data_IF_406936576755
#
_entry.id   IF_406936576755
#
_cell.length_a   1.000
_cell.length_b   1.000
_cell.length_c   1.000
_cell.angle_alpha   90.00
_cell.angle_beta   90.00
_cell.angle_gamma   90.00
#
_symmetry.space_group_name_H-M   'P 1'
#
loop_
_entity.id
_entity.type
_entity.pdbx_description
1 polymer ?
#
# COMPACT_ATOMS: atom_id res chain seq x y z
N UNK A 1 27.80 3.79 2.13
CA UNK A 1 26.57 3.21 2.43
C UNK A 1 25.76 2.59 1.45
N UNK A 2 25.36 1.24 0.90
CA UNK A 2 24.98 0.33 0.59
C UNK A 2 23.41 0.84 0.08
N UNK A 3 22.91 1.30 -1.55
CA UNK A 3 22.10 1.62 -2.23
C UNK A 3 20.85 0.54 -2.54
N UNK A 4 21.39 -0.33 -2.26
CA UNK A 4 20.67 -2.00 -1.88
C UNK A 4 19.84 -2.10 -0.64
N UNK A 5 20.86 -2.25 0.77
CA UNK A 5 20.39 -1.87 1.67
C UNK A 5 19.20 -0.43 2.01
N UNK A 6 18.81 0.44 1.35
CA UNK A 6 17.81 1.22 1.64
C UNK A 6 16.94 0.69 0.49
N UNK A 7 17.01 0.48 -0.74
CA UNK A 7 16.21 0.37 -1.35
C UNK A 7 14.92 -1.03 -0.30
N UNK A 8 15.98 -1.90 -0.12
CA UNK A 8 14.98 -3.30 0.29
C UNK A 8 14.24 -2.33 1.69
N UNK A 9 14.69 -1.27 2.42
CA UNK A 9 14.33 -0.69 3.77
C UNK A 9 13.11 0.24 2.98
N UNK A 10 12.94 0.86 1.97
CA UNK A 10 12.15 1.34 1.71
C UNK A 10 10.73 0.29 0.99
N UNK A 11 11.12 -0.89 0.20
CA UNK A 11 9.90 -1.69 0.02
C UNK A 11 9.56 -2.45 1.46
N UNK A 12 10.17 -2.29 2.56
CA UNK A 12 9.38 -3.18 3.73
C UNK A 12 8.54 -2.24 4.77
N UNK A 13 8.72 -0.51 4.44
CA UNK A 13 7.92 0.84 5.02
C UNK A 13 6.69 0.91 4.27
N UNK A 14 7.18 0.36 2.89
CA UNK A 14 5.89 0.99 1.49
C UNK A 14 5.23 -0.80 2.08
N UNK A 15 5.28 -1.66 2.16
CA UNK A 15 4.59 -3.08 2.56
C UNK A 15 3.94 -2.78 4.09
N UNK A 16 4.58 -2.40 4.67
CA UNK A 16 3.61 -2.04 5.90
C UNK A 16 2.60 -1.13 6.55
N UNK A 17 2.96 -0.04 4.95
CA UNK A 17 1.71 0.80 5.30
C UNK A 17 0.70 0.32 4.35
N UNK A 18 0.99 -0.36 3.28
CA UNK A 18 0.12 -0.99 2.78
C UNK A 18 -1.62 -1.62 3.75
N UNK A 19 -0.29 -2.60 4.69
CA UNK A 19 -0.78 -3.50 5.33
C UNK A 19 -1.63 -2.50 6.42
N UNK A 20 -1.22 -1.67 6.69
CA UNK A 20 -1.70 -0.71 7.75
C UNK A 20 -2.94 0.03 7.19
N UNK A 21 -3.26 0.29 6.02
CA UNK A 21 -4.57 0.84 5.09
C UNK A 21 -5.57 -0.35 5.06
N UNK A 22 -4.99 -1.53 4.82
CA UNK A 22 -5.91 -2.63 4.75
C UNK A 22 -6.72 -2.64 6.54
N UNK A 23 -6.05 -2.77 7.13
CA UNK A 23 -6.64 -2.82 8.20
C UNK A 23 -7.13 -1.93 9.03
N UNK A 24 -6.66 -0.31 8.43
CA UNK A 24 -7.98 0.47 8.45
C UNK A 24 -9.16 0.75 7.56
N UNK A 25 -8.91 0.12 6.60
CA UNK A 25 -10.35 0.00 5.35
C UNK A 25 -11.38 -0.93 6.27
N UNK A 26 -10.70 -2.25 6.55
CA UNK A 26 -11.74 -3.29 7.31
C UNK A 26 -12.03 -2.94 8.49
N UNK A 27 -11.70 -1.74 9.42
CA UNK A 27 -12.06 -1.64 10.73
C UNK A 27 -13.07 -0.30 10.28
N UNK A 28 -12.92 -0.15 9.69
CA UNK A 28 -14.03 1.49 9.39
C UNK A 28 -15.31 1.00 8.76
N UNK A 29 -15.06 -0.03 7.65
CA UNK A 29 -15.81 -0.85 7.12
C UNK A 29 -17.28 -1.39 7.86
N UNK A 30 -16.56 -2.38 8.81
CA UNK A 30 -17.17 -2.93 10.15
C UNK A 30 -17.97 -1.65 11.48
N UNK A 31 -17.64 -0.49 10.84
CA UNK A 31 -18.30 0.09 11.73
C UNK A 31 -19.98 0.28 11.65
N UNK A 32 -20.55 0.79 13.03
CA UNK A 32 -22.20 0.22 12.40
C UNK A 32 -22.95 1.61 11.42
N UNK A 33 -22.01 2.60 11.24
CA UNK A 33 -21.91 3.95 10.30
C UNK A 33 -20.78 4.16 9.55
N UNK A 34 -20.43 3.49 7.86
CA UNK A 34 -19.50 3.68 7.57
C UNK A 34 -19.08 5.10 7.17
N UNK A 35 -17.92 5.62 7.39
CA UNK A 35 -17.91 6.50 7.23
C UNK A 35 -16.68 6.70 5.77
N UNK A 36 -17.74 6.70 4.34
CA UNK A 36 -17.10 6.10 3.39
C UNK A 36 -16.03 7.42 2.61
N UNK A 37 -16.04 8.61 2.99
CA UNK A 37 -15.13 9.66 2.60
C UNK A 37 -13.48 8.94 3.39
N UNK A 38 -14.16 8.54 4.40
CA UNK A 38 -12.88 8.01 5.51
C UNK A 38 -12.53 6.57 4.81
N UNK A 39 -12.67 6.10 4.18
CA UNK A 39 -12.65 4.44 3.71
C UNK A 39 -12.12 4.77 2.17
N UNK A 40 -12.85 5.75 0.79
CA UNK A 40 -12.01 6.15 -0.24
C UNK A 40 -11.06 6.98 0.02
N UNK A 41 -10.60 7.95 0.83
CA UNK A 41 -9.14 8.32 1.29
C UNK A 41 -8.42 7.63 1.83
N UNK A 42 -8.73 6.00 2.20
CA UNK A 42 -7.53 4.93 2.74
C UNK A 42 -7.18 4.19 1.12
N UNK A 43 -8.17 3.95 0.52
CA UNK A 43 -7.93 2.90 -0.44
C UNK A 43 -7.15 4.04 -1.99
N UNK A 44 -7.47 5.07 -1.97
CA UNK A 44 -6.65 6.11 -2.91
C UNK A 44 -5.17 6.13 -2.45
N UNK A 45 -4.89 6.27 -1.09
CA UNK A 45 -3.75 6.46 -0.20
C UNK A 45 -2.75 5.25 -0.62
N UNK A 46 -3.98 3.91 -0.76
CA UNK A 46 -3.09 2.89 -0.53
C UNK A 46 -2.95 3.00 -2.31
N UNK A 47 -3.33 2.74 -3.14
CA UNK A 47 -2.91 2.49 -4.74
C UNK A 47 -2.00 3.38 -4.58
N UNK A 48 -1.82 4.17 -3.88
CA UNK A 48 -0.30 5.44 -4.45
C UNK A 48 1.03 4.36 -3.55
N UNK A 49 0.79 3.71 -2.64
CA UNK A 49 1.30 3.15 -2.40
C UNK A 49 1.81 2.11 -2.72
N UNK A 50 1.09 1.04 -4.05
CA UNK A 50 1.45 0.13 -4.35
C UNK A 50 2.03 0.34 -5.79
N UNK A 51 1.38 1.71 -6.37
CA UNK A 51 2.53 2.11 -7.51
C UNK A 51 3.94 2.71 -6.96
N UNK A 52 4.39 3.40 -5.76
CA UNK A 52 5.36 3.60 -5.56
C UNK A 52 6.25 1.82 -5.14
N UNK A 53 5.66 1.28 -4.59
CA UNK A 53 5.68 -0.38 -4.81
C UNK A 53 6.64 -1.14 -5.47
N UNK A 54 5.57 -1.05 -6.46
CA UNK A 54 5.87 -1.25 -8.62
C UNK A 54 6.99 -0.77 -8.87
N UNK A 55 7.24 0.31 -8.58
CA UNK A 55 8.48 1.34 -8.72
C UNK A 55 9.58 0.95 -8.46
N UNK A 56 9.37 0.77 -6.79
CA UNK A 56 10.77 0.10 -6.46
C UNK A 56 11.19 -1.14 -6.77
N UNK A 57 9.90 -2.33 -6.99
CA UNK A 57 10.41 -3.36 -7.46
C UNK A 57 11.08 -3.61 -8.76
N UNK A 58 10.42 -2.42 -9.97
CA UNK A 58 11.07 -2.26 -11.20
C UNK A 58 12.63 -1.95 -10.95
N UNK A 59 12.54 -1.13 -9.70
CA UNK A 59 14.47 -0.78 -9.98
C UNK A 59 15.36 -1.93 -9.57
N UNK A 60 14.77 -3.48 -9.23
CA UNK A 60 15.42 -4.05 -8.87
C UNK A 60 15.08 -5.29 -10.06
N UNK A 61 14.55 -5.00 -11.01
CA UNK A 61 14.29 -5.73 -12.17
C UNK A 61 12.91 -6.61 -12.17
N UNK A 62 12.43 -6.56 -10.76
CA UNK A 62 11.04 -7.41 -10.81
C UNK A 62 10.04 -6.87 -11.31
N UNK A 63 9.32 -7.45 -12.22
CA UNK A 63 8.32 -6.62 -12.46
C UNK A 63 6.74 -7.39 -11.99
N UNK A 64 6.27 -6.56 -10.94
CA UNK A 64 5.01 -7.07 -10.46
C UNK A 64 3.61 -6.18 -11.15
N UNK A 65 2.73 -6.76 -11.54
CA UNK A 65 1.81 -5.95 -11.58
C UNK A 65 0.53 -5.87 -10.27
N UNK A 66 0.10 -5.59 -9.71
CA UNK A 66 -0.60 -5.62 -8.17
C UNK A 66 -1.68 -4.94 -8.51
N UNK A 67 -2.80 -6.01 -8.84
CA UNK A 67 -4.17 -5.36 -9.08
C UNK A 67 -4.78 -5.17 -8.08
N UNK A 68 -5.07 -4.52 -7.14
CA UNK A 68 -5.90 -3.91 -6.13
C UNK A 68 -7.69 -4.93 -6.91
N UNK A 69 -7.68 -5.76 -5.80
CA UNK A 69 -9.21 -6.31 -6.01
C UNK A 69 -10.09 -5.57 -5.10
N UNK A 70 -11.21 -4.52 -5.40
CA UNK A 70 -12.12 -4.60 -4.39
C UNK A 70 -12.62 -4.97 -3.51
N UNK A 71 -12.60 -5.27 -2.27
CA UNK A 71 -13.06 -5.98 -0.90
C UNK A 71 -14.55 -5.53 -0.67
#
# INVERSE_FOLDING_TARGET
MNRRSNVHSEIVDVLNRIERLNELVQLHKQQPLVDTLTVEGYERLREQYINQLEELLASLNIKAEIHLKAA
#
